data_IF_864974717838
#
_entry.id   IF_864974717838
#
_cell.length_a   1.000
_cell.length_b   1.000
_cell.length_c   1.000
_cell.angle_alpha   90.00
_cell.angle_beta   90.00
_cell.angle_gamma   90.00
#
_symmetry.space_group_name_H-M   'P 1'
#
loop_
_entity.id
_entity.type
_entity.pdbx_description
1 polymer ?
#
# COMPACT_ATOMS: atom_id res chain seq x y z
N UNK A 1 5.75 -15.16 10.73
CA UNK A 1 5.72 -14.34 9.65
C UNK A 1 5.78 -14.37 8.19
N UNK A 2 5.24 -14.56 7.45
CA UNK A 2 5.52 -14.36 5.72
C UNK A 2 5.89 -13.36 5.58
N UNK A 3 7.48 -13.25 4.75
CA UNK A 3 8.18 -11.69 4.33
C UNK A 3 7.16 -11.45 2.89
N UNK A 4 6.75 -10.63 3.12
CA UNK A 4 5.61 -9.83 2.28
C UNK A 4 6.89 -9.02 0.70
N UNK A 5 6.82 -9.82 -0.45
CA UNK A 5 7.46 -9.36 -1.39
C UNK A 5 6.65 -8.56 -2.53
N UNK A 6 7.39 -8.15 -3.37
CA UNK A 6 6.68 -7.12 -5.11
C UNK A 6 5.38 -8.23 -5.28
N UNK A 7 6.34 -9.87 -5.77
CA UNK A 7 5.25 -10.50 -6.21
C UNK A 7 3.80 -10.61 -5.74
N UNK A 8 3.51 -10.38 -4.33
CA UNK A 8 2.28 -10.76 -3.63
C UNK A 8 1.47 -10.05 -3.77
N UNK A 9 2.23 -8.63 -4.40
CA UNK A 9 1.61 -7.30 -4.72
C UNK A 9 1.24 -7.07 -6.11
N UNK A 10 1.78 -7.52 -6.90
CA UNK A 10 1.78 -7.32 -8.36
C UNK A 10 0.60 -7.81 -8.96
N UNK A 11 0.19 -8.88 -8.77
CA UNK A 11 -1.07 -9.70 -8.77
C UNK A 11 -2.46 -8.81 -8.51
N UNK A 12 -2.05 -7.97 -7.54
CA UNK A 12 -3.40 -7.06 -6.76
C UNK A 12 -3.45 -5.71 -7.65
N UNK A 13 -2.48 -5.53 -8.78
CA UNK A 13 -2.69 -4.02 -9.28
C UNK A 13 -4.31 -4.12 -9.63
N UNK A 14 -4.81 -2.60 -9.36
CA UNK A 14 -6.04 -2.42 -9.71
C UNK A 14 -7.20 -3.05 -9.07
N UNK A 15 -6.93 -3.96 -7.79
CA UNK A 15 -7.46 -4.33 -6.93
C UNK A 15 -7.81 -3.56 -5.77
N UNK A 16 -9.11 -4.10 -5.19
CA UNK A 16 -9.31 -3.40 -3.77
C UNK A 16 -8.48 -3.56 -2.37
N UNK A 17 -7.98 -2.87 -1.46
CA UNK A 17 -7.85 -3.08 -0.28
C UNK A 17 -8.92 -2.65 0.25
N UNK A 18 -9.32 -2.89 1.87
CA UNK A 18 -10.50 -2.77 2.54
C UNK A 18 -9.89 -2.02 3.84
N UNK A 19 -9.32 -0.74 3.94
CA UNK A 19 -8.62 -0.68 5.45
C UNK A 19 -10.33 0.02 6.82
N UNK A 20 -9.59 -0.57 7.92
CA UNK A 20 -10.36 -0.70 8.83
C UNK A 20 -10.06 0.70 9.41
N UNK A 21 -10.77 1.69 9.65
CA UNK A 21 -10.29 3.03 10.05
C UNK A 21 -11.92 3.43 10.82
N UNK A 22 -12.16 3.53 11.86
CA UNK A 22 -12.82 4.20 13.08
C UNK A 22 -14.13 3.37 13.32
N UNK A 23 -13.88 1.97 12.69
CA UNK A 23 -15.00 1.08 12.58
C UNK A 23 -15.95 1.04 11.37
N UNK A 24 -15.41 1.78 10.23
CA UNK A 24 -15.61 1.92 8.97
C UNK A 24 -14.71 1.13 7.77
N UNK A 25 -15.22 0.33 6.78
CA UNK A 25 -14.06 -0.25 5.93
C UNK A 25 -14.13 0.99 5.12
N UNK A 26 -12.84 1.34 4.23
CA UNK A 26 -12.08 2.50 3.68
C UNK A 26 -11.83 2.22 2.50
N UNK A 27 -12.08 2.07 0.82
CA UNK A 27 -11.36 1.48 -0.13
C UNK A 27 -10.43 2.37 -0.26
N UNK A 28 -9.40 1.22 -0.40
CA UNK A 28 -8.08 1.80 -1.14
C UNK A 28 -7.78 1.22 -2.17
N UNK A 29 -7.22 1.32 -3.79
CA UNK A 29 -7.59 0.64 -4.87
C UNK A 29 -5.94 0.73 -4.78
N UNK A 30 -5.26 -0.44 -5.38
CA UNK A 30 -4.04 -0.26 -5.56
C UNK A 30 -3.11 0.10 -7.21
N UNK A 31 -2.76 0.80 -7.55
CA UNK A 31 -2.48 1.66 -8.82
C UNK A 31 -1.29 1.35 -8.96
N UNK A 32 -0.36 1.48 -8.79
CA UNK A 32 1.14 0.60 -8.97
C UNK A 32 1.11 -0.31 -7.76
N UNK A 33 2.67 -1.01 -8.47
CA UNK A 33 3.35 -2.10 -7.62
C UNK A 33 4.65 -2.08 -8.41
N UNK A 34 5.82 -1.10 -7.94
CA UNK A 34 6.95 -1.43 -8.39
C UNK A 34 8.44 -1.36 -7.59
N UNK A 35 9.38 -2.15 -8.25
CA UNK A 35 10.83 -2.26 -7.52
C UNK A 35 11.38 -0.64 -7.25
N UNK A 36 12.05 -0.58 -6.19
CA UNK A 36 13.23 0.72 -5.59
C UNK A 36 14.04 0.23 -6.41
N UNK A 37 14.88 1.12 -7.51
CA UNK A 37 16.20 1.25 -7.72
C UNK A 37 16.72 1.76 -6.61
N UNK A 38 17.40 0.51 -6.06
CA UNK A 38 18.29 0.95 -4.69
C UNK A 38 19.33 0.07 -4.46
N UNK A 39 20.46 0.77 -4.58
CA UNK A 39 21.71 -0.10 -3.91
C UNK A 39 21.59 -1.05 -2.88
N UNK A 40 21.33 -2.18 -3.64
CA UNK A 40 20.98 -3.64 -2.46
C UNK A 40 22.15 -3.39 -1.24
N UNK A 41 22.01 -2.50 -0.45
CA UNK A 41 22.79 -2.87 1.23
C UNK A 41 23.06 -4.53 1.11
N UNK A 42 24.32 -5.25 1.64
CA UNK A 42 24.14 -6.05 2.39
C UNK A 42 23.12 -6.12 3.56
N UNK A 43 22.85 -7.23 3.83
CA UNK A 43 21.63 -7.59 4.87
C UNK A 43 19.95 -6.70 4.88
N UNK A 44 19.37 -6.56 3.64
CA UNK A 44 17.78 -6.47 3.08
C UNK A 44 17.32 -7.81 2.99
N UNK A 45 16.41 -7.75 3.89
CA UNK A 45 15.43 -9.02 4.15
C UNK A 45 14.96 -8.82 2.76
N UNK A 46 14.68 -8.23 1.77
CA UNK A 46 14.29 -8.57 0.29
C UNK A 46 14.19 -7.56 -0.25
N UNK A 47 14.10 -7.65 -1.97
CA UNK A 47 14.50 -6.14 -2.87
C UNK A 47 13.22 -5.03 -2.51
N UNK A 48 13.82 -4.11 -2.26
CA UNK A 48 12.87 -3.09 -1.77
C UNK A 48 11.68 -2.85 -2.82
N UNK A 49 10.61 -2.07 -2.56
CA UNK A 49 9.67 -1.64 -3.51
C UNK A 49 8.97 -0.84 -2.84
N UNK A 50 7.79 -0.13 -3.80
CA UNK A 50 6.72 0.64 -3.26
C UNK A 50 5.44 0.13 -3.97
N UNK A 51 4.50 0.24 -3.35
CA UNK A 51 2.98 0.12 -3.99
C UNK A 51 2.66 2.00 -3.80
N UNK A 52 1.93 2.43 -4.27
CA UNK A 52 1.10 3.46 -4.61
C UNK A 52 -0.43 2.86 -4.69
N UNK A 53 -1.09 3.51 -3.98
CA UNK A 53 -2.70 3.09 -3.44
C UNK A 53 -3.62 4.87 -3.75
N UNK A 54 -4.91 4.36 -4.34
CA UNK A 54 -5.51 5.66 -4.57
C UNK A 54 -7.20 5.44 -3.78
N UNK A 55 -7.03 6.49 -2.73
CA UNK A 55 -8.45 6.24 -1.99
C UNK A 55 -8.88 7.54 -2.71
N UNK A 56 -10.82 7.30 -2.83
CA UNK A 56 -11.19 8.48 -3.49
C UNK A 56 -12.21 9.05 -2.51
N UNK A 57 -11.75 9.72 -1.35
CA UNK A 57 -12.78 10.19 -0.70
C UNK A 57 -12.41 11.49 -0.12
N UNK A 58 -12.88 12.28 -0.23
CA UNK A 58 -13.14 13.93 -0.05
C UNK A 58 -11.94 14.10 1.03
N UNK A 59 -11.71 13.86 2.05
CA UNK A 59 -10.84 13.67 3.51
C UNK A 59 -9.76 12.79 2.91
N UNK A 60 -8.33 14.05 3.48
CA UNK A 60 -7.08 13.43 3.35
C UNK A 60 -7.22 12.67 4.69
N UNK A 61 -6.67 11.28 4.46
CA UNK A 61 -6.69 10.22 5.70
C UNK A 61 -4.90 10.74 6.04
N UNK A 62 -4.43 10.66 7.50
CA UNK A 62 -3.31 10.63 7.76
C UNK A 62 -2.25 9.53 8.14
N UNK A 63 -0.95 10.05 7.93
CA UNK A 63 0.38 8.54 7.39
C UNK A 63 -0.04 8.32 9.03
N UNK A 64 -0.21 6.58 8.13
CA UNK A 64 0.03 6.04 9.74
C UNK A 64 0.10 4.28 8.98
N UNK A 65 0.08 3.09 9.73
CA UNK A 65 0.04 2.10 9.69
C UNK A 65 -1.21 1.82 9.41
N UNK A 66 -2.48 1.05 8.43
CA UNK A 66 -3.13 0.65 8.05
C UNK A 66 -3.34 -0.94 8.45
N UNK A 67 -4.29 -1.04 9.02
CA UNK A 67 -4.41 -2.71 8.38
C UNK A 67 -5.78 -3.09 7.30
N UNK A 68 -4.88 -3.34 6.23
CA UNK A 68 -5.17 -3.84 4.78
C UNK A 68 -6.01 -4.71 5.00
N UNK A 69 -7.03 -5.05 4.57
CA UNK A 69 -7.41 -6.63 3.77
C UNK A 69 -7.67 -6.96 2.56
N UNK A 70 -7.17 -8.05 2.15
CA UNK A 70 -7.51 -8.08 0.85
C UNK A 70 -7.78 -9.67 0.83
N UNK A 71 -8.65 -10.01 -0.36
CA UNK A 71 -8.57 -11.52 -0.58
C UNK A 71 -8.04 -12.49 -0.37
N UNK A 72 -6.53 -12.51 -1.69
CA UNK A 72 -5.50 -13.19 -1.51
C UNK A 72 -4.11 -12.96 -0.37
N UNK A 73 -4.54 -12.10 0.35
CA UNK A 73 -3.27 -11.34 1.20
C UNK A 73 -4.08 -11.70 2.69
N UNK A 74 -5.15 -11.52 2.73
CA UNK A 74 -5.18 -12.05 4.24
C UNK A 74 -5.34 -10.41 4.70
N UNK A 75 -4.98 -9.99 6.49
CA UNK A 75 -4.76 -9.23 6.69
C UNK A 75 -3.45 -8.63 6.96
N UNK A 76 -3.18 -7.30 6.22
CA UNK A 76 -1.64 -6.99 6.25
C UNK A 76 -1.99 -5.39 6.74
N UNK A 77 -0.77 -5.11 7.87
CA UNK A 77 -0.42 -3.85 8.08
C UNK A 77 0.55 -2.78 7.37
N UNK A 78 -0.21 -2.03 6.33
CA UNK A 78 0.76 -1.34 5.55
C UNK A 78 0.74 -0.04 5.94
N UNK A 79 2.25 0.35 6.62
CA UNK A 79 2.40 2.00 6.31
C UNK A 79 2.17 3.14 5.11
N UNK A 80 1.46 3.97 5.11
CA UNK A 80 0.86 4.56 4.31
C UNK A 80 1.12 5.96 4.46
N UNK A 81 1.75 7.05 3.47
CA UNK A 81 1.90 8.15 3.47
C UNK A 81 1.06 8.80 2.40
N UNK A 82 0.63 9.74 2.22
CA UNK A 82 0.00 10.71 1.79
C UNK A 82 0.73 11.80 0.62
N UNK A 83 0.59 11.76 -0.42
CA UNK A 83 2.08 11.72 -1.70
C UNK A 83 1.52 12.92 -2.84
N UNK A 84 0.57 12.77 -2.94
CA UNK A 84 -0.59 13.41 -3.42
C UNK A 84 -2.11 13.66 -3.53
N UNK A 85 -2.53 15.04 -4.07
CA UNK A 85 -3.70 15.12 -4.23
C UNK A 85 -4.26 15.04 -5.71
N UNK A 86 -5.31 14.16 -5.77
CA UNK A 86 -5.85 14.24 -7.79
C UNK A 86 -6.90 14.30 -7.37
N UNK A 87 -7.58 14.99 -8.65
CA UNK A 87 -9.28 15.13 -9.18
C UNK A 87 -10.13 14.14 -8.16
N UNK A 88 -9.59 12.64 -8.15
CA UNK A 88 -10.36 11.94 -7.61
C UNK A 88 -10.44 11.71 -6.32
N UNK A 89 -9.45 12.03 -5.38
CA UNK A 89 -9.08 11.85 -4.08
C UNK A 89 -7.56 12.14 -4.08
N UNK A 90 -6.91 11.26 -3.64
CA UNK A 90 -5.74 11.32 -2.45
C UNK A 90 -4.61 10.00 -3.17
N UNK A 91 -3.44 10.40 -3.69
CA UNK A 91 -2.56 8.68 -3.64
C UNK A 91 -1.84 8.81 -2.20
N UNK A 92 -1.39 7.61 -2.28
CA UNK A 92 -0.91 7.27 -0.99
C UNK A 92 0.17 6.29 -1.17
N UNK A 93 1.70 6.62 -0.66
CA UNK A 93 2.37 5.64 -1.18
C UNK A 93 2.96 4.80 0.15
N UNK A 94 3.16 2.80 0.18
CA UNK A 94 4.27 2.34 0.90
C UNK A 94 5.62 1.98 0.21
N UNK A 95 5.98 2.32 0.99
CA UNK A 95 7.40 1.11 1.04
C UNK A 95 8.09 0.31 1.85
N UNK A 96 8.53 -1.00 1.21
CA UNK A 96 8.93 -1.78 1.53
C UNK A 96 10.22 -2.29 1.03
N UNK A 97 11.48 -1.83 2.75
CA UNK A 97 12.95 -2.46 2.53
C UNK A 97 13.08 -3.84 3.00
#
# INVERSE_FOLDING_TARGET
>A
MELLTLQHFAGCVNETFSAGLNGMDVPFVLVEARPLQSPSAPNVARAPFSLLFRNTSPVLFPQQTYVMRHASLGEVGIFLVPVAQEREGFLYQAIFN
#
